data_IF_893855828284
#
_entry.id   IF_893855828284
#
_cell.length_a   1.000
_cell.length_b   1.000
_cell.length_c   1.000
_cell.angle_alpha   90.00
_cell.angle_beta   90.00
_cell.angle_gamma   90.00
#
_symmetry.space_group_name_H-M   'P 1'
#
loop_
_entity.id
_entity.type
_entity.pdbx_description
1 polymer ?
#
# COMPACT_ATOMS: atom_id res chain seq x y z
N UNK A 1 18.68 2.66 -52.88
CA UNK A 1 18.62 2.19 -52.09
C UNK A 1 19.36 2.76 -50.42
N UNK A 2 18.25 3.51 -49.61
CA UNK A 2 18.82 4.39 -48.44
C UNK A 2 18.06 3.44 -47.42
N UNK A 3 17.85 2.30 -46.51
CA UNK A 3 17.38 2.03 -44.85
C UNK A 3 17.83 3.61 -43.50
N UNK A 4 16.84 4.20 -43.85
CA UNK A 4 17.20 4.93 -42.26
C UNK A 4 16.77 4.28 -41.05
N UNK A 5 18.22 4.04 -40.28
CA UNK A 5 17.51 3.41 -38.69
C UNK A 5 16.64 4.59 -37.88
N UNK A 6 15.67 4.04 -37.81
CA UNK A 6 14.73 4.66 -36.16
C UNK A 6 15.74 4.21 -35.44
N UNK A 7 16.63 5.42 -34.43
CA UNK A 7 16.83 5.22 -33.17
C UNK A 7 16.07 5.10 -31.79
N UNK A 8 15.69 3.92 -31.83
CA UNK A 8 14.34 3.97 -30.59
C UNK A 8 15.19 4.53 -29.10
N UNK A 9 15.27 6.04 -28.34
CA UNK A 9 16.09 6.33 -27.17
C UNK A 9 15.49 5.30 -26.00
N UNK A 10 16.18 4.22 -25.35
CA UNK A 10 15.55 3.44 -24.14
C UNK A 10 15.43 4.27 -23.26
N UNK A 11 16.09 5.44 -22.67
CA UNK A 11 16.42 6.42 -21.90
C UNK A 11 14.96 6.25 -20.96
N UNK A 12 13.55 6.35 -21.89
CA UNK A 12 12.46 6.78 -21.31
C UNK A 12 11.96 4.82 -20.65
N UNK A 13 11.73 4.72 -19.29
CA UNK A 13 11.16 3.72 -18.62
C UNK A 13 9.76 4.31 -19.35
N UNK A 14 8.92 2.78 -19.41
CA UNK A 14 7.74 3.40 -19.98
C UNK A 14 6.81 3.18 -18.42
N UNK A 15 6.98 2.79 -17.07
CA UNK A 15 6.74 2.63 -16.17
C UNK A 15 6.56 4.29 -15.51
N UNK A 16 7.61 5.32 -16.14
CA UNK A 16 7.86 6.48 -15.74
C UNK A 16 6.73 7.26 -16.60
N UNK A 17 6.51 6.78 -18.27
CA UNK A 17 5.89 7.52 -18.61
C UNK A 17 4.26 7.43 -18.68
N UNK A 18 4.20 6.39 -18.12
CA UNK A 18 2.59 5.97 -17.77
C UNK A 18 2.45 6.92 -16.73
N UNK A 19 3.28 6.94 -15.51
CA UNK A 19 3.24 7.64 -13.91
C UNK A 19 3.34 9.13 -14.56
N UNK A 20 3.83 9.70 -15.24
CA UNK A 20 4.08 10.87 -15.17
C UNK A 20 3.04 11.55 -15.89
N UNK A 21 1.93 11.13 -16.56
CA UNK A 21 1.01 11.46 -16.94
C UNK A 21 -0.70 11.31 -15.58
N UNK A 22 0.06 10.75 -14.78
CA UNK A 22 -0.81 10.91 -13.86
C UNK A 22 -0.98 12.11 -12.54
N UNK A 23 0.36 12.59 -12.72
CA UNK A 23 1.29 14.12 -12.08
C UNK A 23 0.20 15.12 -12.08
N UNK A 24 0.29 15.27 -13.87
CA UNK A 24 -1.19 16.28 -14.08
C UNK A 24 -2.38 16.22 -14.34
N UNK A 25 -2.76 15.46 -13.82
CA UNK A 25 -4.46 15.22 -13.40
C UNK A 25 -5.15 15.32 -12.59
N UNK A 26 -4.36 16.27 -11.13
CA UNK A 26 -4.98 16.31 -9.88
C UNK A 26 -4.93 17.88 -9.13
N UNK A 27 -4.43 19.25 -10.63
CA UNK A 27 -4.26 19.82 -10.05
C UNK A 27 -5.68 21.34 -10.91
N UNK A 28 -6.62 20.45 -10.82
CA UNK A 28 -7.79 20.85 -10.92
C UNK A 28 -9.21 20.74 -10.72
N UNK A 29 -9.53 21.07 -9.38
CA UNK A 29 -10.88 20.88 -8.73
C UNK A 29 -11.18 22.18 -8.53
N UNK A 30 -12.72 22.96 -8.72
CA UNK A 30 -12.76 24.18 -8.12
C UNK A 30 -13.72 24.41 -7.28
N UNK A 31 -13.68 25.36 -6.25
CA UNK A 31 -14.35 25.31 -5.03
C UNK A 31 -16.08 25.93 -5.91
N UNK A 32 -17.19 25.34 -5.51
CA UNK A 32 -18.29 26.10 -4.89
C UNK A 32 -18.37 26.71 -3.94
N UNK A 33 -19.21 27.96 -3.79
CA UNK A 33 -19.51 28.79 -2.56
C UNK A 33 -21.23 28.39 -1.81
N UNK A 34 -20.74 28.70 -0.41
CA UNK A 34 -22.47 28.39 0.02
C UNK A 34 -22.31 28.95 1.13
N UNK A 35 -23.68 29.77 1.45
CA UNK A 35 -24.14 30.20 2.78
C UNK A 35 -25.31 30.89 2.30
N UNK A 36 -26.61 31.30 3.22
CA UNK A 36 -26.80 30.22 4.22
C UNK A 36 -28.66 30.20 4.77
N UNK A 37 -28.48 29.29 5.76
CA UNK A 37 -29.65 29.10 6.72
C UNK A 37 -31.48 29.79 6.73
N UNK A 38 -31.80 28.29 7.01
CA UNK A 38 -32.79 28.30 7.61
C UNK A 38 -33.65 26.87 8.27
N UNK A 39 -34.02 26.19 9.67
CA UNK A 39 -34.40 27.22 10.55
C UNK A 39 -34.92 25.86 12.01
N UNK A 40 -35.90 26.63 12.98
CA UNK A 40 -36.13 25.60 13.95
C UNK A 40 -37.55 25.02 14.70
N UNK A 41 -38.18 24.30 14.83
CA UNK A 41 -38.65 23.79 16.00
C UNK A 41 -39.73 22.87 16.32
N UNK A 42 -40.10 22.02 16.82
CA UNK A 42 -39.98 20.87 17.51
C UNK A 42 -41.17 19.79 17.65
N UNK A 43 -41.06 18.71 18.41
CA UNK A 43 -41.54 17.54 19.31
C UNK A 43 -41.16 16.68 20.37
N UNK A 44 -42.17 16.00 20.96
CA UNK A 44 -41.20 15.74 22.20
C UNK A 44 -41.70 14.26 22.80
N UNK A 45 -41.08 13.58 24.00
CA UNK A 45 -41.74 12.45 24.28
C UNK A 45 -41.36 10.88 23.57
N UNK A 46 -41.29 10.10 23.79
CA UNK A 46 -41.06 9.11 25.37
C UNK A 46 -39.93 8.50 25.38
N UNK A 47 -39.47 7.61 26.52
CA UNK A 47 -38.23 6.78 26.41
C UNK A 47 -38.47 5.33 26.56
N UNK A 48 -37.36 4.32 26.02
CA UNK A 48 -37.08 2.84 26.15
C UNK A 48 -36.47 2.76 27.42
N UNK A 49 -36.45 1.61 27.82
CA UNK A 49 -35.10 1.62 29.41
C UNK A 49 -33.66 0.94 29.05
N UNK A 50 -33.07 1.68 29.67
CA UNK A 50 -31.26 1.12 29.75
C UNK A 50 -31.21 -0.30 30.34
N UNK A 51 -30.46 -0.92 28.98
CA UNK A 51 -29.95 -2.47 29.94
C UNK A 51 -28.31 -2.08 30.22
N UNK A 52 -27.93 -2.38 32.39
CA UNK A 52 -26.82 -1.91 32.23
C UNK A 52 -26.21 -3.54 32.26
N UNK A 53 -24.96 -3.13 31.19
CA UNK A 53 -23.81 -4.50 31.82
C UNK A 53 -23.01 -4.03 32.93
N UNK A 54 -22.12 -5.13 33.60
CA UNK A 54 -21.49 -4.12 34.86
C UNK A 54 -19.95 -4.35 34.26
N UNK A 55 -19.79 -2.92 34.52
CA UNK A 55 -18.38 -2.48 34.83
C UNK A 55 -17.51 -3.34 35.44
N UNK A 56 -16.38 -3.87 34.91
CA UNK A 56 -15.16 -4.82 35.84
C UNK A 56 -14.40 -4.32 35.64
N UNK A 57 -14.33 -3.80 36.41
CA UNK A 57 -12.10 -2.38 36.94
C UNK A 57 -11.41 -3.91 36.77
N UNK A 58 -10.23 -3.72 36.72
CA UNK A 58 -9.25 -4.35 36.46
C UNK A 58 -8.30 -3.25 35.76
N UNK A 59 -7.49 -2.26 36.41
CA UNK A 59 -6.55 -1.81 36.02
C UNK A 59 -5.57 -2.75 36.26
N UNK A 60 -4.71 -2.55 35.16
CA UNK A 60 -3.64 -3.32 34.88
C UNK A 60 -2.64 -2.86 33.55
N UNK A 61 -1.52 -1.96 33.98
CA UNK A 61 -0.49 -1.80 33.70
C UNK A 61 0.04 -1.74 31.67
N UNK A 62 1.40 -1.47 31.99
CA UNK A 62 2.05 -1.88 30.88
C UNK A 62 2.33 -0.78 29.48
N UNK A 63 2.52 0.44 29.44
CA UNK A 63 2.82 0.87 27.97
C UNK A 63 4.17 0.32 27.36
N UNK A 64 4.02 -0.21 26.46
CA UNK A 64 5.28 -0.94 25.45
C UNK A 64 5.74 0.93 24.89
N UNK A 65 6.66 1.03 24.68
CA UNK A 65 7.36 2.57 23.66
C UNK A 65 7.30 1.72 22.95
N UNK A 66 6.67 1.45 21.83
CA UNK A 66 6.47 1.57 20.66
C UNK A 66 6.53 2.86 20.09
N UNK A 67 8.13 2.74 19.06
CA UNK A 67 8.66 4.27 18.57
C UNK A 67 7.08 4.24 17.20
N UNK A 68 6.70 4.89 17.60
CA UNK A 68 5.33 5.28 16.25
C UNK A 68 5.64 6.15 15.14
N UNK A 69 6.56 5.31 14.70
CA UNK A 69 7.49 6.13 12.84
C UNK A 69 5.91 6.44 12.24
N UNK A 70 5.67 7.54 12.45
CA UNK A 70 4.87 8.45 12.06
C UNK A 70 3.98 9.77 12.58
N UNK A 71 4.94 10.44 12.73
CA UNK A 71 4.67 11.99 13.20
C UNK A 71 3.54 12.51 12.51
N UNK A 72 2.54 12.06 12.63
CA UNK A 72 1.28 13.13 12.14
C UNK A 72 -0.16 12.01 12.18
N UNK A 73 -0.39 12.32 13.66
CA UNK A 73 -1.17 11.61 14.11
C UNK A 73 -2.53 12.90 13.84
N UNK A 74 -2.80 12.59 12.71
CA UNK A 74 -4.17 13.58 12.32
C UNK A 74 -5.56 12.76 12.81
N UNK A 75 -6.39 13.07 13.35
CA UNK A 75 -7.75 12.81 13.22
C UNK A 75 -8.21 12.13 13.01
N UNK A 76 -8.99 10.95 12.95
CA UNK A 76 -8.78 9.56 11.82
C UNK A 76 -9.17 9.74 10.55
N UNK A 77 -8.58 10.07 9.87
CA UNK A 77 -8.79 10.20 7.94
C UNK A 77 -9.95 9.57 7.39
N UNK A 78 -11.13 10.16 6.98
CA UNK A 78 -11.92 9.63 6.21
C UNK A 78 -11.02 8.57 4.97
N UNK A 79 -10.91 7.35 5.51
CA UNK A 79 -10.35 6.01 4.98
C UNK A 79 -10.86 6.45 3.28
N UNK A 80 -9.86 6.49 2.15
CA UNK A 80 -10.32 6.63 1.34
C UNK A 80 -10.84 4.97 0.15
N UNK A 81 -11.93 5.35 -0.67
CA UNK A 81 -12.41 3.78 -1.34
C UNK A 81 -10.90 3.06 -1.42
N UNK A 82 -11.15 1.90 -1.65
CA UNK A 82 -10.24 1.02 -2.12
C UNK A 82 -9.23 1.51 -2.88
N UNK A 83 -9.88 1.80 -4.54
CA UNK A 83 -8.90 2.28 -5.43
C UNK A 83 -7.97 3.40 -5.15
N UNK A 84 -8.38 4.54 -4.76
CA UNK A 84 -7.83 5.94 -4.42
C UNK A 84 -6.57 5.13 -2.73
N UNK A 85 -6.77 4.11 -2.20
CA UNK A 85 -5.87 3.61 -1.66
C UNK A 85 -5.00 2.99 -1.77
N UNK A 86 -5.14 2.18 -2.81
CA UNK A 86 -3.75 1.68 -3.42
C UNK A 86 -3.09 1.64 -4.74
N UNK A 87 -3.97 3.61 -5.22
CA UNK A 87 -3.38 4.25 -6.24
C UNK A 87 -2.76 5.13 -5.02
N UNK A 88 -2.84 5.29 -4.01
CA UNK A 88 -1.58 6.28 -3.05
C UNK A 88 -0.49 5.06 -3.05
N UNK A 89 -0.74 3.86 -2.42
CA UNK A 89 0.81 2.55 -2.24
C UNK A 89 1.42 3.25 -3.78
N UNK A 90 1.09 2.75 -5.11
CA UNK A 90 1.66 2.86 -6.10
C UNK A 90 2.70 4.36 -6.16
N UNK A 91 2.00 4.87 -5.94
CA UNK A 91 2.44 6.23 -5.91
C UNK A 91 3.71 6.34 -4.97
N UNK A 92 3.71 6.01 -3.60
CA UNK A 92 5.03 5.62 -2.82
C UNK A 92 5.99 4.77 -3.26
N UNK A 93 5.45 3.83 -3.77
CA UNK A 93 6.23 2.77 -4.36
C UNK A 93 6.92 3.43 -5.62
N UNK A 94 6.62 4.09 -6.30
CA UNK A 94 7.30 4.38 -7.29
C UNK A 94 8.36 5.86 -6.52
N UNK A 95 7.66 6.79 -5.99
CA UNK A 95 8.82 7.67 -4.88
C UNK A 95 9.59 7.20 -5.05
N UNK A 96 9.61 5.61 -4.02
CA UNK A 96 11.28 5.13 -3.43
C UNK A 96 11.80 4.53 -4.54
N UNK A 97 11.05 4.29 -5.24
CA UNK A 97 11.85 3.41 -6.72
C UNK A 97 13.05 4.55 -7.09
N UNK A 98 12.07 5.70 -7.69
CA UNK A 98 12.68 6.76 -8.26
C UNK A 98 14.02 7.83 -7.07
N UNK A 99 13.95 7.82 -6.35
CA UNK A 99 14.74 8.02 -4.94
C UNK A 99 16.24 7.06 -5.48
N UNK A 100 16.09 5.40 -5.02
CA UNK A 100 16.89 4.70 -5.25
C UNK A 100 17.39 4.84 -6.85
N UNK A 101 16.62 4.71 -7.99
CA UNK A 101 17.37 5.38 -9.36
C UNK A 101 18.36 6.51 -9.30
N UNK A 102 18.14 7.76 -8.61
CA UNK A 102 18.75 8.79 -9.03
C UNK A 102 20.00 9.01 -7.77
N UNK A 103 19.95 8.58 -6.44
CA UNK A 103 21.16 9.20 -5.62
C UNK A 103 22.10 8.11 -6.70
N UNK A 104 23.13 8.80 -6.01
CA UNK A 104 24.54 8.38 -5.67
C UNK A 104 25.07 7.50 -4.43
N UNK A 105 24.67 7.91 -3.49
CA UNK A 105 24.61 7.51 -2.23
C UNK A 105 24.22 6.83 -2.11
N UNK A 106 25.15 5.64 -1.31
CA UNK A 106 25.18 4.22 -1.17
C UNK A 106 24.42 3.84 0.21
N UNK A 107 24.24 4.69 0.72
CA UNK A 107 23.54 4.44 2.31
C UNK A 107 21.86 4.92 2.03
N UNK A 108 21.66 5.85 0.96
CA UNK A 108 20.42 7.06 0.60
C UNK A 108 20.07 5.55 -0.18
N UNK A 109 20.21 4.77 -1.10
CA UNK A 109 20.18 3.59 -1.71
C UNK A 109 20.00 2.71 -1.00
N UNK A 110 20.32 2.22 -0.03
CA UNK A 110 19.89 0.87 1.32
C UNK A 110 18.65 1.69 2.19
N UNK A 111 18.80 2.76 2.44
CA UNK A 111 17.62 3.10 3.14
C UNK A 111 16.08 3.29 2.35
N UNK A 112 15.83 3.64 0.94
CA UNK A 112 15.17 3.41 0.25
C UNK A 112 14.84 1.76 -0.20
N UNK A 113 15.99 1.02 -0.31
CA UNK A 113 15.77 -0.71 -0.84
C UNK A 113 14.71 -0.34 -0.10
N UNK A 114 15.09 -0.15 1.17
CA UNK A 114 14.80 -1.13 2.29
C UNK A 114 13.33 -0.46 2.79
N UNK A 115 12.70 0.28 2.51
CA UNK A 115 11.89 1.43 2.17
C UNK A 115 10.90 0.43 1.22
N UNK A 116 10.87 0.28 0.20
CA UNK A 116 10.47 -0.22 -0.87
C UNK A 116 10.06 -1.43 -0.83
N UNK A 117 10.97 -2.40 -0.72
CA UNK A 117 10.72 -3.94 0.07
C UNK A 117 9.73 -4.11 1.02
N UNK A 118 9.93 -2.68 1.61
CA UNK A 118 9.13 -2.99 2.86
C UNK A 118 7.23 -2.62 2.53
N UNK A 119 7.05 -1.59 1.81
CA UNK A 119 6.14 -1.03 1.39
C UNK A 119 5.48 -2.64 0.28
N UNK A 120 6.68 -3.01 -0.69
CA UNK A 120 6.06 -3.90 -1.63
C UNK A 120 5.13 -5.35 -1.42
N UNK A 121 6.50 -5.81 -0.28
CA UNK A 121 5.90 -7.03 0.34
C UNK A 121 4.58 -6.79 1.10
N UNK A 122 4.34 -5.89 1.82
CA UNK A 122 3.14 -5.43 2.36
C UNK A 122 1.81 -5.49 2.26
N UNK A 123 2.23 -4.84 0.62
CA UNK A 123 0.89 -4.55 -0.27
C UNK A 123 0.66 -5.88 -1.19
N UNK A 124 1.40 -6.36 -1.76
CA UNK A 124 1.56 -7.49 -2.81
C UNK A 124 0.45 -8.61 -1.65
N UNK A 125 0.83 -8.90 -0.44
CA UNK A 125 0.39 -10.23 0.43
C UNK A 125 -1.08 -8.90 0.89
N UNK A 126 -0.92 -8.38 1.01
CA UNK A 126 -2.39 -7.47 1.67
C UNK A 126 -3.39 -7.19 0.86
N UNK A 127 -3.29 -7.54 -0.55
CA UNK A 127 -4.02 -7.88 -1.58
C UNK A 127 -4.19 -9.08 -1.62
N UNK A 128 -3.41 -9.58 -2.14
CA UNK A 128 -3.87 -10.99 -2.10
C UNK A 128 -4.81 -11.80 -1.47
N UNK A 129 -5.08 -11.25 0.11
CA UNK A 129 -5.54 -11.57 1.22
C UNK A 129 -6.81 -10.80 1.46
N UNK A 130 -7.12 -9.33 1.03
CA UNK A 130 -8.45 -8.54 0.98
C UNK A 130 -9.00 -8.68 -0.28
N UNK A 131 -8.19 -7.98 -0.91
CA UNK A 131 -8.60 -7.22 -2.38
C UNK A 131 -9.28 -8.31 -3.15
N UNK A 132 -7.94 -9.73 -3.14
CA UNK A 132 -8.58 -10.69 -4.39
C UNK A 132 -9.64 -11.31 -3.69
N UNK A 133 -9.91 -11.53 -2.46
CA UNK A 133 -11.34 -11.90 -1.41
C UNK A 133 -12.85 -11.21 -1.72
N UNK A 134 -12.30 -10.21 -2.05
CA UNK A 134 -13.21 -9.15 -2.43
C UNK A 134 -13.76 -9.14 -3.96
N UNK A 135 -12.54 -9.58 -4.88
CA UNK A 135 -12.76 -9.66 -6.29
C UNK A 135 -13.80 -11.32 -6.28
N UNK A 136 -12.96 -12.27 -5.77
CA UNK A 136 -13.55 -13.38 -5.74
C UNK A 136 -15.64 -13.19 -5.26
N UNK A 137 -16.07 -12.61 -4.42
CA UNK A 137 -16.89 -12.33 -4.06
C UNK A 137 -17.74 -11.28 -4.70
N UNK A 138 -17.40 -10.24 -5.05
CA UNK A 138 -18.24 -9.24 -5.76
C UNK A 138 -18.36 -9.69 -7.17
N UNK A 139 -17.61 -10.39 -8.04
CA UNK A 139 -16.94 -10.26 -9.73
C UNK A 139 -17.68 -11.85 -9.96
N UNK A 140 -18.56 -12.27 -10.96
CA UNK A 140 -18.36 -13.52 -11.72
C UNK A 140 -17.61 -13.77 -12.09
N UNK A 141 -16.50 -13.30 -12.69
CA UNK A 141 -15.09 -13.82 -13.11
C UNK A 141 -14.20 -13.17 -12.07
N UNK A 142 -14.59 -13.27 -10.88
CA UNK A 142 -13.51 -12.57 -9.66
C UNK A 142 -12.27 -13.55 -9.37
N UNK A 143 -12.38 -14.96 -9.31
CA UNK A 143 -11.92 -16.51 -9.66
C UNK A 143 -10.73 -16.12 -10.37
N UNK A 144 -11.14 -15.86 -11.61
CA UNK A 144 -10.24 -16.19 -12.69
C UNK A 144 -9.78 -14.44 -12.83
N UNK A 145 -9.74 -13.57 -12.08
CA UNK A 145 -9.28 -12.47 -11.86
C UNK A 145 -8.12 -12.69 -10.89
N UNK A 146 -8.38 -13.07 -9.69
CA UNK A 146 -7.65 -13.67 -8.46
C UNK A 146 -6.28 -14.41 -8.98
N UNK A 147 -6.34 -15.12 -9.70
CA UNK A 147 -5.63 -16.47 -9.85
C UNK A 147 -4.50 -16.06 -10.87
N UNK A 148 -5.27 -15.26 -12.07
CA UNK A 148 -3.96 -14.19 -12.47
C UNK A 148 -3.41 -13.43 -11.88
N UNK A 149 -3.83 -13.17 -11.19
CA UNK A 149 -3.06 -11.90 -10.19
C UNK A 149 -1.75 -12.59 -9.33
N UNK A 150 -2.56 -13.55 -8.96
CA UNK A 150 -1.84 -14.24 -7.66
C UNK A 150 -0.09 -14.96 -8.59
N UNK A 151 -0.74 -15.09 -9.59
CA UNK A 151 0.56 -15.41 -11.15
C UNK A 151 1.49 -14.42 -10.92
N UNK A 152 1.22 -13.40 -11.07
CA UNK A 152 1.40 -11.75 -11.71
C UNK A 152 2.59 -11.32 -10.18
N UNK A 153 1.85 -11.72 -9.09
CA UNK A 153 2.39 -11.32 -7.57
C UNK A 153 3.68 -12.41 -7.20
N UNK A 154 3.60 -13.72 -8.03
CA UNK A 154 4.67 -14.82 -7.60
C UNK A 154 5.87 -14.13 -8.38
N UNK A 155 5.79 -13.74 -9.76
CA UNK A 155 6.86 -12.91 -10.59
C UNK A 155 7.69 -11.48 -9.73
N UNK A 156 6.69 -10.90 -9.05
CA UNK A 156 6.79 -9.77 -8.58
C UNK A 156 7.48 -10.27 -7.31
N UNK A 157 7.20 -11.22 -6.25
CA UNK A 157 7.42 -11.86 -5.55
C UNK A 157 8.84 -12.33 -5.61
N UNK A 158 9.09 -13.05 -6.74
CA UNK A 158 10.73 -13.62 -6.53
C UNK A 158 11.86 -12.19 -7.15
N UNK A 159 11.37 -11.23 -8.22
CA UNK A 159 12.02 -10.27 -8.37
C UNK A 159 12.12 -9.45 -7.32
N UNK A 160 11.17 -9.32 -5.83
CA UNK A 160 11.97 -8.62 -5.01
C UNK A 160 12.73 -9.46 -4.02
N UNK A 161 12.24 -10.43 -4.09
CA UNK A 161 13.43 -11.46 -3.27
C UNK A 161 15.04 -11.18 -3.59
N UNK A 162 15.06 -11.52 -5.00
CA UNK A 162 16.47 -11.06 -5.50
C UNK A 162 16.51 -9.70 -5.32
N UNK A 163 16.33 -8.88 -5.37
CA UNK A 163 16.42 -7.10 -5.28
C UNK A 163 16.92 -6.94 -3.48
N UNK A 164 15.99 -7.06 -2.89
CA UNK A 164 16.13 -7.10 -1.46
C UNK A 164 17.28 -7.49 -1.05
N UNK A 165 18.00 -8.92 -1.09
CA UNK A 165 18.97 -9.44 -0.71
C UNK A 165 20.60 -8.70 -1.61
N UNK A 166 20.25 -7.60 -2.47
CA UNK A 166 21.23 -7.16 -3.38
C UNK A 166 22.11 -5.75 -2.62
N UNK A 167 23.26 -5.86 -2.23
CA UNK A 167 24.07 -4.40 -1.80
C UNK A 167 23.69 -3.77 -2.97
N UNK A 168 23.38 -2.62 -2.33
CA UNK A 168 22.88 -0.97 -3.24
C UNK A 168 24.56 -0.75 -3.77
N UNK A 169 25.52 -1.08 -4.11
CA UNK A 169 26.81 -1.30 -4.84
C UNK A 169 27.11 -2.36 -5.55
N UNK A 170 25.73 -3.49 -5.44
CA UNK A 170 25.77 -4.46 -6.28
C UNK A 170 25.75 -3.53 -7.83
N UNK A 171 26.84 -4.46 -9.08
CA UNK A 171 26.25 -3.84 -10.73
C UNK A 171 25.01 -4.36 -10.86
N UNK A 172 24.18 -5.85 -10.31
CA UNK A 172 22.60 -6.42 -10.90
C UNK A 172 21.95 -5.47 -9.75
N UNK A 173 21.99 -4.12 -8.95
CA UNK A 173 21.09 -3.86 -7.85
C UNK A 173 20.45 -2.96 -9.05
N UNK A 174 20.90 -2.12 -9.54
CA UNK A 174 20.05 -1.00 -10.73
C UNK A 174 18.94 -1.64 -11.71
N UNK A 175 19.84 -3.16 -12.26
CA UNK A 175 18.57 -3.75 -13.62
C UNK A 175 17.96 -4.41 -12.56
N UNK A 176 17.95 -4.79 -11.80
CA UNK A 176 17.45 -5.77 -10.63
C UNK A 176 15.39 -4.91 -10.36
N UNK A 177 16.00 -3.56 -9.94
CA UNK A 177 14.76 -2.43 -9.86
C UNK A 177 14.29 -2.50 -11.10
N UNK A 178 15.05 -2.12 -12.02
CA UNK A 178 14.05 -1.54 -13.21
C UNK A 178 13.58 -2.79 -13.41
N UNK A 179 14.13 -4.13 -13.93
CA UNK A 179 12.98 -4.87 -14.53
C UNK A 179 11.72 -5.16 -13.59
N UNK A 180 12.65 -4.99 -11.94
CA UNK A 180 11.03 -5.69 -11.10
C UNK A 180 9.55 -4.37 -11.00
N UNK A 181 10.46 -2.87 -11.51
CA UNK A 181 9.59 -1.55 -11.65
C UNK A 181 8.80 -1.51 -13.02
N UNK A 182 8.96 -2.52 -13.84
CA UNK A 182 8.35 -2.69 -15.14
C UNK A 182 7.63 -3.84 -14.84
N UNK A 183 7.78 -4.64 -14.65
CA UNK A 183 6.55 -6.38 -14.31
C UNK A 183 5.22 -5.70 -12.96
N UNK A 184 5.98 -5.05 -11.87
CA UNK A 184 5.40 -4.42 -11.07
C UNK A 184 4.04 -3.48 -11.97
N UNK A 185 4.69 -2.20 -12.60
CA UNK A 185 4.12 -1.64 -13.61
C UNK A 185 3.08 -2.04 -14.69
N UNK A 186 3.40 -3.37 -15.14
CA UNK A 186 2.13 -3.51 -16.22
C UNK A 186 1.14 -4.25 -15.34
N UNK A 187 1.06 -4.86 -13.67
CA UNK A 187 0.37 -4.91 -12.82
C UNK A 187 -0.46 -3.74 -12.44
N UNK A 188 0.12 -2.74 -11.71
CA UNK A 188 -0.69 -1.73 -11.80
C UNK A 188 -1.69 -1.15 -12.74
N UNK A 189 -1.54 -0.91 -13.60
CA UNK A 189 -1.57 -0.40 -15.19
C UNK A 189 -3.39 -1.15 -14.93
N UNK A 190 -3.04 -2.59 -15.17
CA UNK A 190 -4.58 -3.49 -15.25
C UNK A 190 -5.35 -3.72 -13.88
N UNK A 191 -4.67 -3.59 -12.81
CA UNK A 191 -5.21 -3.34 -11.22
C UNK A 191 -6.09 -2.08 -11.71
N UNK A 192 -5.58 -0.99 -11.43
CA UNK A 192 -6.01 0.32 -11.22
C UNK A 192 -7.00 1.00 -12.85
N UNK A 193 -6.68 0.35 -13.69
CA UNK A 193 -7.78 1.04 -14.89
C UNK A 193 -9.25 -0.22 -15.25
N UNK A 194 -9.01 -1.64 -14.83
CA UNK A 194 -9.87 -2.15 -14.85
C UNK A 194 -10.26 -3.06 -13.57
N UNK A 195 -9.68 -3.44 -13.07
CA UNK A 195 -10.06 -4.52 -11.96
C UNK A 195 -10.65 -3.78 -11.10
N UNK A 196 -9.75 -2.68 -10.04
CA UNK A 196 -10.29 -2.04 -9.04
C UNK A 196 -11.33 -1.17 -9.24
N UNK A 197 -11.76 -0.30 -10.17
CA UNK A 197 -12.92 0.24 -11.05
C UNK A 197 -14.55 -0.59 -10.89
N UNK A 198 -13.93 -1.31 -11.56
CA UNK A 198 -14.70 -2.70 -11.69
C UNK A 198 -15.28 -3.90 -10.31
N UNK A 199 -14.88 -3.40 -9.36
CA UNK A 199 -14.63 -3.53 -7.71
C UNK A 199 -15.78 -2.68 -7.14
N UNK A 200 -15.43 -1.34 -7.55
CA UNK A 200 -15.73 0.07 -7.25
C UNK A 200 -17.01 0.26 -7.20
N UNK A 201 -17.74 -0.17 -8.59
CA UNK A 201 -19.24 0.20 -9.16
C UNK A 201 -19.78 -0.76 -8.64
N UNK A 202 -19.68 -1.98 -8.13
CA UNK A 202 -20.48 -2.90 -7.18
C UNK A 202 -20.78 -2.85 -5.76
N UNK A 203 -19.46 -2.02 -4.88
CA UNK A 203 -19.50 -1.60 -3.84
C UNK A 203 -19.98 -0.57 -3.45
N UNK A 204 -20.87 -0.69 -2.55
CA UNK A 204 -21.33 0.26 -1.55
C UNK A 204 -19.51 1.56 -1.28
N UNK A 205 -20.30 2.49 -1.16
CA UNK A 205 -18.93 3.28 -0.28
C UNK A 205 -18.25 2.65 0.48
N UNK A 206 -19.57 2.69 1.53
CA UNK A 206 -19.02 1.74 3.03
C UNK A 206 -18.76 0.86 3.23
N UNK A 207 -19.01 -0.63 2.32
CA UNK A 207 -17.78 -1.73 2.15
C UNK A 207 -16.40 -0.98 1.23
N UNK A 208 -16.27 -0.28 0.35
CA UNK A 208 -15.14 -0.24 0.35
C UNK A 208 -14.26 0.64 1.27
N UNK A 209 -14.90 1.27 1.53
CA UNK A 209 -14.02 1.89 2.94
C UNK A 209 -13.40 1.17 3.88
N UNK A 210 -14.47 0.23 4.14
CA UNK A 210 -13.76 -0.70 5.35
C UNK A 210 -12.87 -1.98 4.35
N UNK A 211 -13.34 -2.47 3.14
CA UNK A 211 -12.11 -2.79 2.84
C UNK A 211 -10.86 -2.24 2.63
N UNK A 212 -10.49 -0.89 2.71
CA UNK A 212 -9.32 -0.34 2.66
C UNK A 212 -8.75 -0.24 4.29
N UNK A 213 -9.63 -0.02 5.01
CA UNK A 213 -9.84 -0.48 6.52
C UNK A 213 -9.22 -2.14 6.65
N UNK A 214 -9.71 -2.66 6.31
CA UNK A 214 -9.01 -4.18 6.15
C UNK A 214 -7.34 -4.48 5.49
N UNK A 215 -7.40 -3.86 4.72
CA UNK A 215 -6.01 -3.85 4.00
C UNK A 215 -5.31 -2.97 4.65
N UNK A 216 -5.56 -2.07 5.32
CA UNK A 216 -4.94 -1.39 6.19
C UNK A 216 -4.37 -1.94 7.62
N UNK A 217 -5.00 -2.36 8.23
CA UNK A 217 -5.19 -3.75 9.36
C UNK A 217 -3.97 -4.99 8.68
N UNK A 218 -4.20 -5.38 7.79
CA UNK A 218 -3.45 -6.45 7.69
C UNK A 218 -1.76 -6.03 7.15
N UNK A 219 -1.49 -5.43 6.35
CA UNK A 219 -0.46 -4.52 6.67
C UNK A 219 0.68 -4.71 8.12
N UNK A 220 -0.21 -4.12 8.54
CA UNK A 220 0.90 -5.01 9.94
C UNK A 220 1.13 -5.84 10.28
N UNK A 221 0.33 -7.15 9.82
CA UNK A 221 0.86 -8.78 10.30
C UNK A 221 1.44 -9.15 9.44
N UNK A 222 1.40 -8.66 8.13
CA UNK A 222 1.74 -9.88 6.87
C UNK A 222 3.51 -9.46 6.98
N UNK A 223 4.43 -10.33 6.35
CA UNK A 223 5.49 -10.23 6.09
C UNK A 223 6.15 -8.70 5.53
N UNK A 224 7.33 -8.03 6.14
CA UNK A 224 7.47 -6.93 5.87
C UNK A 224 8.75 -6.96 4.17
N UNK A 225 9.14 -8.42 4.03
CA UNK A 225 9.86 -8.70 2.94
C UNK A 225 9.70 -10.03 2.41
N UNK A 226 10.34 -10.14 0.74
CA UNK A 226 9.25 -11.51 -0.07
C UNK A 226 9.66 -12.51 0.53
N UNK A 227 9.33 -13.47 0.25
CA UNK A 227 9.03 -14.84 0.67
C UNK A 227 8.15 -15.83 -0.53
N UNK A 228 8.98 -15.89 -1.52
CA UNK A 228 8.09 -16.42 -3.13
C UNK A 228 7.75 -17.78 -2.63
N UNK A 229 8.86 -18.32 -1.62
CA UNK A 229 8.11 -20.25 -1.51
C UNK A 229 7.44 -20.09 0.17
N UNK A 230 6.98 -19.38 0.71
CA UNK A 230 6.32 -19.35 1.85
C UNK A 230 4.82 -19.03 1.25
N UNK A 231 3.97 -20.29 2.30
CA UNK A 231 2.31 -19.95 1.66
C UNK A 231 1.79 -18.73 2.08
N UNK A 232 0.94 -18.03 1.07
CA UNK A 232 0.42 -16.86 1.76
C UNK A 232 -0.51 -16.88 2.85
N UNK A 233 -1.15 -17.96 3.09
CA UNK A 233 -2.26 -18.03 3.63
C UNK A 233 -1.67 -17.74 5.04
N UNK A 234 -2.40 -16.54 6.37
CA UNK A 234 -2.26 -15.93 7.44
C UNK A 234 -2.23 -17.09 8.48
N UNK A 235 -1.37 -17.33 9.47
CA UNK A 235 -1.35 -17.89 10.01
C UNK A 235 -1.53 -17.37 11.41
N UNK A 236 -2.78 -16.74 11.89
CA UNK A 236 -2.48 -15.70 12.85
C UNK A 236 -3.89 -16.14 13.92
N UNK A 237 -4.29 -17.22 13.51
CA UNK A 237 -5.69 -17.29 14.55
C UNK A 237 -5.49 -17.84 16.10
N UNK A 238 -4.46 -17.42 16.77
CA UNK A 238 -4.40 -17.62 18.42
C UNK A 238 -3.08 -16.69 18.37
N UNK A 239 -3.47 -16.59 20.17
CA UNK A 239 -2.54 -15.83 21.23
C UNK A 239 -1.17 -15.82 20.66
N UNK A 240 -0.67 -17.18 20.04
CA UNK A 240 0.85 -17.37 19.54
C UNK A 240 0.88 -16.33 18.74
N UNK A 241 0.26 -16.21 17.56
CA UNK A 241 -0.05 -15.37 16.31
C UNK A 241 0.96 -13.70 16.41
N UNK A 242 0.42 -13.06 18.22
CA UNK A 242 0.65 -12.11 18.21
C UNK A 242 2.25 -11.70 18.90
N UNK A 243 2.71 -13.29 19.10
CA UNK A 243 4.08 -13.62 19.66
C UNK A 243 5.16 -13.75 18.57
N UNK A 244 4.56 -14.19 17.28
CA UNK A 244 5.22 -14.69 16.20
C UNK A 244 4.56 -13.37 14.96
N UNK A 245 4.63 -12.10 15.45
CA UNK A 245 5.30 -10.82 14.35
C UNK A 245 6.22 -11.60 13.55
N UNK A 246 6.17 -11.93 11.95
CA UNK A 246 6.87 -12.20 11.21
C UNK A 246 8.62 -12.01 11.76
N UNK A 247 9.37 -12.73 11.48
CA UNK A 247 10.53 -12.64 11.71
C UNK A 247 11.76 -10.97 11.27
N UNK A 248 10.86 -10.77 10.28
CA UNK A 248 11.30 -9.80 9.46
C UNK A 248 10.98 -8.13 10.26
N UNK A 249 9.98 -8.12 10.83
CA UNK A 249 9.70 -6.89 11.81
C UNK A 249 9.96 -7.01 12.42
N UNK A 250 10.87 -7.83 13.27
CA UNK A 250 12.08 -7.94 14.23
C UNK A 250 13.38 -7.30 13.67
N UNK A 251 13.55 -8.24 12.57
CA UNK A 251 14.59 -7.33 12.01
C UNK A 251 14.51 -6.10 11.21
N UNK A 252 13.48 -5.21 11.19
CA UNK A 252 13.30 -4.08 10.71
C UNK A 252 14.00 -2.86 11.57
N UNK A 253 13.86 -3.62 12.91
CA UNK A 253 14.16 -2.87 13.90
C UNK A 253 15.90 -2.00 14.03
N UNK A 254 16.67 -3.06 13.38
CA UNK A 254 17.92 -2.80 13.48
C UNK A 254 18.24 -2.55 11.44
N UNK A 255 17.60 -2.31 11.00
CA UNK A 255 17.16 -1.81 9.48
C UNK A 255 17.52 -0.32 9.27
N UNK A 256 18.16 0.24 8.41
CA UNK A 256 18.25 1.62 8.01
C UNK A 256 16.92 2.58 7.14
N UNK A 257 16.31 2.82 7.55
CA UNK A 257 15.12 3.84 7.20
C UNK A 257 15.55 5.35 6.58
N UNK A 258 14.79 5.59 6.05
CA UNK A 258 14.84 6.87 5.13
C UNK A 258 14.77 8.18 6.23
N UNK A 259 15.52 9.29 6.43
CA UNK A 259 15.59 10.18 7.65
C UNK A 259 13.53 10.75 7.23
N UNK A 260 12.84 10.71 8.15
CA UNK A 260 11.13 11.13 8.26
C UNK A 260 12.02 13.38 8.09
N UNK A 261 11.45 13.58 7.05
CA UNK A 261 11.80 14.97 6.93
C UNK A 261 12.46 15.96 8.09
N UNK A 262 13.58 16.26 8.14
CA UNK A 262 13.92 16.92 8.93
C UNK A 262 13.10 18.79 9.05
N UNK A 263 12.33 18.97 9.89
CA UNK A 263 11.81 19.92 9.60
C UNK A 263 13.40 21.10 10.05
N UNK A 264 13.35 21.67 8.78
CA UNK A 264 14.26 23.14 9.04
C UNK A 264 14.00 24.01 10.20
N UNK A 265 14.93 24.65 11.03
CA UNK A 265 14.83 25.16 12.05
C UNK A 265 14.91 26.66 11.26
N UNK A 266 14.01 26.95 10.76
CA UNK A 266 13.78 28.72 10.64
C UNK A 266 12.96 29.04 12.04
#
# INVERSE_FOLDING_TARGET
MIYSYLYFDTSINPFSSFMLRRAHAIHSIHHPTHLPSAHQHPMTTTPRPKTQCPNHFLGGNIHPSLQTFTSSAATPIAHSRILPAIKHDHLELEAHSQKILHSTNKDEKTRYRNQFTWELARHLIGEELVVYSALVSALADGQQIADRNRIEHQGIKQQLKTFQDLSSTDPQFLPTLRGLMRDLGDHVRHEEDVELPRLEEVLSKEESVELTRHLDRMKIFVPSRSHPLAPTEPFFETAVGLLTAPIDHVADLFRKWPDGKKKKKG
#
